data_IF_907204773607
#
_entry.id   IF_907204773607
#
_cell.length_a   1.000
_cell.length_b   1.000
_cell.length_c   1.000
_cell.angle_alpha   90.00
_cell.angle_beta   90.00
_cell.angle_gamma   90.00
#
_symmetry.space_group_name_H-M   'P 1'
#
loop_
_entity.id
_entity.type
_entity.pdbx_description
1 polymer ?
#
# COMPACT_ATOMS: atom_id res chain seq x y z
N UNK A 1 -41.29 62.95 39.97
CA UNK A 1 -41.74 61.23 40.66
C UNK A 1 -41.46 60.58 39.55
N UNK A 2 -40.45 59.66 39.40
CA UNK A 2 -40.85 58.93 37.91
C UNK A 2 -41.28 57.37 38.20
N UNK A 3 -41.84 57.09 37.41
CA UNK A 3 -42.90 55.47 37.62
C UNK A 3 -42.31 55.13 35.99
N UNK A 4 -41.61 53.68 36.70
CA UNK A 4 -41.03 53.69 35.01
C UNK A 4 -42.01 52.22 34.53
N UNK A 5 -42.10 52.44 33.40
CA UNK A 5 -42.90 51.43 32.33
C UNK A 5 -42.05 50.01 32.37
N UNK A 6 -42.54 49.28 33.26
CA UNK A 6 -41.42 48.04 33.25
C UNK A 6 -41.86 47.11 31.75
N UNK A 7 -41.55 47.50 30.64
CA UNK A 7 -41.64 46.14 29.52
C UNK A 7 -40.94 44.83 30.00
N UNK A 8 -41.69 44.08 29.86
CA UNK A 8 -41.44 42.39 30.03
C UNK A 8 -40.98 42.45 28.34
N UNK A 9 -39.68 42.47 28.26
CA UNK A 9 -38.65 42.05 26.69
C UNK A 9 -39.01 40.24 27.36
N UNK A 10 -39.54 39.48 26.35
CA UNK A 10 -39.67 38.25 26.39
C UNK A 10 -38.11 37.74 25.71
N UNK A 11 -36.93 37.78 25.91
CA UNK A 11 -36.25 37.25 25.34
C UNK A 11 -36.30 36.26 25.03
N UNK A 12 -36.36 36.03 23.58
CA UNK A 12 -36.24 35.11 22.51
C UNK A 12 -34.84 34.48 22.61
N UNK A 13 -34.91 33.15 22.91
CA UNK A 13 -33.63 32.35 23.26
C UNK A 13 -32.96 32.57 21.97
N UNK A 14 -32.32 32.94 21.54
CA UNK A 14 -31.52 33.17 20.04
C UNK A 14 -30.52 31.84 20.12
N UNK A 15 -31.16 31.01 19.16
CA UNK A 15 -29.98 29.98 18.52
C UNK A 15 -28.82 30.07 18.17
N UNK A 16 -27.72 29.53 18.45
CA UNK A 16 -27.13 29.49 17.33
C UNK A 16 -27.09 28.96 15.91
N UNK A 17 -26.90 29.88 14.88
CA UNK A 17 -26.69 29.20 13.59
C UNK A 17 -25.01 28.89 13.12
N UNK A 18 -24.95 28.05 12.39
CA UNK A 18 -23.20 27.64 11.78
C UNK A 18 -22.61 28.62 11.52
N UNK A 19 -23.15 30.07 11.07
CA UNK A 19 -22.55 31.38 10.57
C UNK A 19 -22.03 31.95 12.02
N UNK A 20 -22.40 31.37 13.15
CA UNK A 20 -21.82 32.35 14.40
C UNK A 20 -20.89 31.63 14.58
N UNK A 21 -20.44 30.08 14.07
CA UNK A 21 -19.13 29.59 15.01
C UNK A 21 -17.91 30.09 14.47
N UNK A 22 -17.86 30.37 13.44
CA UNK A 22 -16.49 31.04 12.99
C UNK A 22 -16.15 32.37 13.39
N UNK A 23 -17.24 32.90 14.42
CA UNK A 23 -17.00 34.52 14.67
C UNK A 23 -16.26 34.36 16.25
N UNK A 24 -16.22 32.86 16.75
CA UNK A 24 -15.44 32.50 17.73
C UNK A 24 -14.22 31.35 17.62
N UNK A 25 -14.76 30.39 16.99
CA UNK A 25 -13.84 29.32 16.18
C UNK A 25 -12.95 29.85 15.39
N UNK A 26 -11.87 30.05 15.37
CA UNK A 26 -11.18 30.38 13.37
C UNK A 26 -10.89 29.33 13.02
N UNK A 27 -9.96 28.14 13.99
CA UNK A 27 -9.15 27.46 13.40
C UNK A 27 -10.24 25.69 13.45
N UNK A 28 -11.40 25.74 13.92
CA UNK A 28 -12.05 24.42 13.67
C UNK A 28 -13.05 24.52 12.28
N UNK A 29 -13.44 25.60 11.84
CA UNK A 29 -14.23 25.91 10.63
C UNK A 29 -12.81 26.23 9.65
N UNK A 30 -11.74 25.93 9.91
CA UNK A 30 -10.73 26.33 8.65
C UNK A 30 -10.29 24.82 8.45
N UNK A 31 -9.76 24.14 9.73
CA UNK A 31 -9.48 22.92 9.51
C UNK A 31 -10.76 22.00 8.71
N UNK A 32 -12.03 21.80 8.93
CA UNK A 32 -13.09 21.55 8.22
C UNK A 32 -13.04 21.92 7.11
N UNK A 33 -12.63 22.96 6.38
CA UNK A 33 -12.82 23.85 5.02
C UNK A 33 -11.90 23.38 4.30
N UNK A 34 -10.44 22.78 5.04
CA UNK A 34 -9.50 22.23 4.23
C UNK A 34 -9.49 20.61 4.53
N UNK A 35 -9.50 19.88 5.11
CA UNK A 35 -9.19 19.23 5.49
C UNK A 35 -10.78 17.87 6.17
N UNK A 36 -11.58 18.31 6.23
CA UNK A 36 -12.63 17.74 6.53
C UNK A 36 -13.81 16.89 5.98
N UNK A 37 -13.17 16.46 4.50
CA UNK A 37 -13.73 15.32 4.17
C UNK A 37 -15.38 15.69 3.93
N UNK A 38 -16.03 14.50 4.27
CA UNK A 38 -17.26 14.41 4.40
C UNK A 38 -17.90 15.40 5.87
N UNK A 39 -17.20 15.68 6.59
CA UNK A 39 -17.72 16.33 7.44
C UNK A 39 -17.40 17.85 7.67
N UNK A 40 -17.22 18.51 5.95
CA UNK A 40 -17.47 19.27 5.39
C UNK A 40 -18.78 19.58 4.68
N UNK A 41 -19.12 18.30 3.91
CA UNK A 41 -19.98 18.44 2.88
C UNK A 41 -21.33 17.69 3.50
N UNK A 42 -21.43 16.74 4.58
CA UNK A 42 -22.15 15.70 4.50
C UNK A 42 -23.16 16.38 6.23
N UNK A 43 -22.35 16.64 6.75
CA UNK A 43 -22.73 17.42 8.04
C UNK A 43 -22.69 18.98 8.74
N UNK A 44 -23.31 19.83 8.83
CA UNK A 44 -22.94 20.89 9.49
C UNK A 44 -22.33 20.81 11.13
N UNK A 45 -21.89 22.18 11.47
CA UNK A 45 -21.02 22.48 12.99
C UNK A 45 -22.46 21.72 14.27
N UNK A 46 -23.74 22.12 13.59
CA UNK A 46 -24.60 21.64 14.51
C UNK A 46 -25.37 20.04 14.43
N UNK A 47 -24.61 19.60 13.25
CA UNK A 47 -25.64 18.21 13.40
C UNK A 47 -24.39 17.48 14.29
N UNK A 48 -23.16 17.91 14.26
CA UNK A 48 -22.53 17.33 15.16
C UNK A 48 -22.63 18.04 17.05
N UNK A 49 -21.98 19.39 16.72
CA UNK A 49 -22.42 20.41 17.90
C UNK A 49 -23.88 20.12 18.50
N UNK A 50 -24.54 19.69 18.95
CA UNK A 50 -26.03 19.64 19.71
C UNK A 50 -26.02 20.41 20.88
N UNK A 51 -24.35 20.76 21.67
CA UNK A 51 -25.21 21.41 22.72
C UNK A 51 -23.12 22.35 22.58
N UNK A 52 -23.45 23.26 23.33
CA UNK A 52 -22.49 24.05 23.57
C UNK A 52 -22.33 24.67 25.15
N UNK A 53 -21.16 24.69 25.46
CA UNK A 53 -20.32 25.28 26.46
C UNK A 53 -20.95 26.32 26.80
N UNK A 54 -21.35 27.25 28.17
CA UNK A 54 -21.44 26.25 29.55
C UNK A 54 -22.82 25.89 29.73
N UNK A 55 -23.49 25.81 28.64
CA UNK A 55 -24.74 25.25 28.49
C UNK A 55 -24.91 23.62 28.48
N UNK A 56 -24.05 23.35 28.06
CA UNK A 56 -23.62 21.27 27.79
C UNK A 56 -22.40 21.02 27.94
N UNK A 57 -22.04 19.74 28.26
CA UNK A 57 -20.56 18.93 28.50
C UNK A 57 -20.79 17.93 27.34
N UNK A 58 -21.64 17.20 26.98
CA UNK A 58 -21.28 16.13 26.06
C UNK A 58 -21.43 16.97 24.35
N UNK A 59 -20.33 17.97 23.92
CA UNK A 59 -20.51 18.52 22.83
C UNK A 59 -19.91 17.80 21.51
N UNK A 60 -19.88 16.69 21.44
CA UNK A 60 -19.10 15.77 20.72
C UNK A 60 -19.95 14.37 20.86
N UNK A 61 -21.04 13.82 19.78
CA UNK A 61 -21.85 12.77 19.90
C UNK A 61 -20.91 11.54 20.05
N UNK A 62 -21.47 10.35 20.03
CA UNK A 62 -20.79 8.98 19.99
C UNK A 62 -20.87 9.16 18.38
N UNK A 63 -19.78 8.69 17.76
CA UNK A 63 -19.12 8.21 16.51
C UNK A 63 -19.88 7.42 15.76
N UNK A 64 -20.48 6.44 16.41
CA UNK A 64 -21.40 5.14 16.15
C UNK A 64 -22.84 5.67 15.59
N UNK A 65 -23.18 7.29 16.14
CA UNK A 65 -24.65 7.49 15.69
C UNK A 65 -24.80 8.03 14.41
N UNK A 66 -23.48 8.25 13.67
CA UNK A 66 -23.64 8.77 12.23
C UNK A 66 -22.53 7.80 11.87
N UNK A 67 -21.25 6.82 12.05
CA UNK A 67 -20.70 6.18 11.36
C UNK A 67 -21.33 4.66 11.40
N UNK A 68 -21.70 4.18 10.53
CA UNK A 68 -22.23 2.83 10.57
C UNK A 68 -21.99 1.65 9.36
N UNK A 69 -22.50 0.37 9.16
CA UNK A 69 -22.52 -0.28 7.83
C UNK A 69 -20.65 -1.31 7.55
N UNK A 70 -20.01 -0.62 8.10
CA UNK A 70 -18.82 -0.95 8.64
C UNK A 70 -18.52 -1.84 9.17
N UNK A 71 -16.94 -3.01 9.47
CA UNK A 71 -16.49 -3.45 10.35
C UNK A 71 -15.72 -2.26 10.76
N UNK A 72 -14.85 -1.56 10.05
CA UNK A 72 -14.21 0.02 10.66
C UNK A 72 -14.96 0.61 11.76
N UNK A 73 -16.34 0.89 11.68
CA UNK A 73 -16.69 1.65 12.88
C UNK A 73 -17.37 1.02 14.44
N UNK A 74 -17.20 -0.35 13.79
CA UNK A 74 -17.70 -1.44 15.12
C UNK A 74 -16.36 -1.70 16.27
N UNK A 75 -15.35 -0.53 15.49
CA UNK A 75 -14.15 -0.57 16.51
C UNK A 75 -14.57 0.23 17.97
N UNK A 76 -13.66 0.18 18.85
CA UNK A 76 -13.66 0.89 19.81
C UNK A 76 -12.77 1.91 20.14
N UNK A 77 -12.86 2.89 20.96
CA UNK A 77 -11.55 3.97 20.77
C UNK A 77 -10.97 4.49 19.37
N UNK A 78 -12.19 4.95 18.75
CA UNK A 78 -12.10 5.85 17.62
C UNK A 78 -10.70 7.06 17.68
N UNK A 79 -10.68 7.98 18.43
CA UNK A 79 -9.90 8.90 19.16
C UNK A 79 -8.45 8.48 18.55
N UNK A 80 -7.81 7.37 19.29
CA UNK A 80 -6.52 6.77 19.62
C UNK A 80 -6.23 7.09 17.84
N UNK A 81 -6.69 7.00 16.75
CA UNK A 81 -6.48 6.96 15.52
C UNK A 81 -6.73 8.38 14.73
N UNK A 82 -8.31 9.04 14.62
CA UNK A 82 -8.44 9.85 14.70
C UNK A 82 -9.21 10.98 15.34
N UNK A 83 -7.52 11.50 15.68
CA UNK A 83 -7.26 12.65 16.66
C UNK A 83 -8.38 13.80 16.75
N UNK A 84 -8.60 14.31 15.50
CA UNK A 84 -9.17 15.53 15.09
C UNK A 84 -10.01 15.41 14.78
N UNK A 85 -11.56 15.62 14.88
CA UNK A 85 -12.56 15.09 14.33
C UNK A 85 -13.10 16.06 13.09
N UNK A 86 -12.55 17.02 12.88
CA UNK A 86 -12.43 18.16 11.96
C UNK A 86 -11.67 18.08 10.59
N UNK A 87 -10.67 16.63 10.56
CA UNK A 87 -10.01 16.37 9.69
C UNK A 87 -9.80 15.15 9.78
N UNK A 88 -11.10 14.61 9.55
CA UNK A 88 -10.64 12.69 9.85
C UNK A 88 -10.32 11.79 9.39
N UNK A 89 -9.59 12.10 8.15
CA UNK A 89 -8.29 11.45 7.16
C UNK A 89 -7.09 11.89 7.60
N UNK A 90 -6.63 12.85 8.21
CA UNK A 90 -5.43 13.12 9.05
C UNK A 90 -5.08 12.40 9.90
N UNK A 91 -4.81 11.03 9.85
CA UNK A 91 -5.48 10.25 11.15
C UNK A 91 -3.46 10.44 12.12
N UNK A 92 -4.08 9.87 13.10
CA UNK A 92 -2.36 9.94 13.81
C UNK A 92 -1.88 8.18 14.48
N UNK A 93 -1.51 7.82 13.23
CA UNK A 93 -0.81 6.75 13.22
C UNK A 93 0.43 5.90 13.99
N UNK A 94 0.03 6.32 15.15
CA UNK A 94 1.23 6.20 16.37
C UNK A 94 1.20 5.07 16.83
N UNK A 95 2.53 4.11 17.05
CA UNK A 95 2.50 2.56 17.42
C UNK A 95 1.99 1.53 16.85
N UNK A 96 2.20 0.20 17.00
CA UNK A 96 2.23 -0.52 15.99
C UNK A 96 0.42 -1.18 16.30
N UNK A 97 -0.04 -0.75 14.74
CA UNK A 97 -1.25 -1.18 14.53
C UNK A 97 -1.18 -1.57 13.27
N UNK A 98 -2.05 -2.72 13.96
CA UNK A 98 -2.41 -4.27 12.11
C UNK A 98 -3.55 -3.86 11.91
N UNK A 99 -4.57 -4.60 13.58
CA UNK A 99 -6.35 -5.26 13.23
C UNK A 99 -7.13 -4.43 12.24
N UNK A 100 -7.06 -2.65 13.08
CA UNK A 100 -8.18 -1.95 12.57
C UNK A 100 -8.04 -1.46 10.86
N UNK A 101 -6.88 -1.72 10.67
CA UNK A 101 -6.12 -1.60 9.26
C UNK A 101 -6.85 -2.65 7.84
N UNK A 102 -7.06 -3.80 8.55
CA UNK A 102 -7.49 -4.98 8.16
C UNK A 102 -8.99 -5.13 7.87
N UNK A 103 -9.82 -4.30 8.41
CA UNK A 103 -11.09 -3.93 8.91
C UNK A 103 -11.76 -3.64 7.20
N UNK A 104 -10.43 -2.52 6.45
CA UNK A 104 -10.53 -2.23 4.86
C UNK A 104 -9.40 -2.72 4.61
N UNK A 105 -8.75 -2.82 4.49
CA UNK A 105 -7.22 -3.48 3.44
C UNK A 105 -7.43 -5.37 4.11
N UNK A 106 -8.52 -5.58 3.70
CA UNK A 106 -8.02 -7.64 4.37
C UNK A 106 -7.33 -8.14 2.57
N UNK A 107 -6.91 -7.58 1.49
CA UNK A 107 -5.75 -7.73 1.00
C UNK A 107 -4.60 -7.92 1.04
N UNK A 108 -3.86 -6.99 1.81
CA UNK A 108 -2.63 -7.50 2.33
C UNK A 108 -2.28 -8.27 3.64
N UNK A 109 -3.52 -8.40 4.36
CA UNK A 109 -3.97 -9.53 5.39
C UNK A 109 -3.63 -10.85 5.13
N UNK A 110 -4.76 -11.03 3.64
CA UNK A 110 -4.53 -12.36 3.19
C UNK A 110 -3.05 -12.82 2.41
N UNK A 111 -2.15 -11.78 2.02
CA UNK A 111 -1.07 -11.40 1.48
C UNK A 111 0.09 -12.54 2.22
N UNK A 112 0.08 -11.64 3.38
CA UNK A 112 1.01 -12.03 4.81
C UNK A 112 0.42 -13.20 5.23
N UNK A 113 -0.72 -13.48 4.87
CA UNK A 113 -1.28 -15.13 5.29
C UNK A 113 -0.78 -15.92 4.91
N UNK A 114 -0.79 -16.17 3.89
CA UNK A 114 -0.08 -16.57 2.36
C UNK A 114 0.98 -16.84 2.11
N UNK A 115 1.58 -16.05 2.26
CA UNK A 115 3.55 -15.78 1.87
C UNK A 115 4.19 -14.73 3.07
N UNK A 116 4.66 -15.88 4.13
CA UNK A 116 5.05 -15.19 5.21
C UNK A 116 6.41 -14.63 4.62
N UNK A 117 6.40 -13.75 5.64
CA UNK A 117 7.91 -13.09 5.31
C UNK A 117 8.08 -12.12 6.51
N UNK A 118 9.34 -11.39 6.83
CA UNK A 118 9.85 -10.80 7.76
C UNK A 118 9.13 -9.41 8.26
N UNK A 119 8.40 -8.83 6.74
CA UNK A 119 7.52 -7.80 6.73
C UNK A 119 5.82 -8.01 7.49
N UNK A 120 5.47 -9.48 7.20
CA UNK A 120 4.16 -10.31 7.72
C UNK A 120 4.46 -10.09 9.24
N UNK A 121 5.53 -10.31 9.84
CA UNK A 121 6.04 -9.66 11.61
C UNK A 121 5.63 -8.78 11.66
N UNK A 122 5.85 -6.98 10.60
CA UNK A 122 5.88 -6.15 11.43
C UNK A 122 4.07 -5.61 11.71
N UNK A 123 3.79 -4.20 12.24
CA UNK A 123 2.75 -3.22 12.11
C UNK A 123 2.54 -2.84 10.99
N UNK A 124 1.17 -2.76 10.34
CA UNK A 124 1.42 -1.70 9.19
C UNK A 124 1.69 -0.52 9.27
N UNK A 125 1.78 0.02 10.52
CA UNK A 125 2.05 1.35 10.36
C UNK A 125 3.56 1.08 10.85
N UNK A 126 4.15 0.39 10.60
CA UNK A 126 5.88 -0.07 10.45
C UNK A 126 6.09 0.92 9.39
N UNK A 127 5.81 0.55 8.13
CA UNK A 127 5.97 1.10 7.02
C UNK A 127 4.95 2.20 6.15
N UNK A 128 3.33 1.85 6.53
CA UNK A 128 2.23 2.95 6.61
C UNK A 128 1.87 3.82 7.77
N UNK A 129 3.54 4.95 7.73
CA UNK A 129 2.87 5.96 8.83
C UNK A 129 1.78 7.10 8.74
N UNK A 130 1.90 7.12 7.17
CA UNK A 130 0.80 8.40 6.59
C UNK A 130 -0.39 7.67 5.86
N UNK A 131 -1.43 7.72 6.15
CA UNK A 131 -2.41 6.92 5.54
C UNK A 131 -2.71 7.51 4.22
N UNK A 132 -3.05 6.27 3.26
CA UNK A 132 -3.32 6.26 1.76
C UNK A 132 -1.52 7.11 1.52
N UNK A 133 -0.50 7.14 2.09
CA UNK A 133 1.10 7.15 1.55
C UNK A 133 1.76 5.21 1.05
N UNK A 134 1.87 5.40 0.13
CA UNK A 134 2.80 4.37 -0.34
C UNK A 134 4.23 4.71 -0.25
N UNK A 135 5.14 4.03 0.92
CA UNK A 135 6.14 4.34 1.28
C UNK A 135 6.88 3.69 0.25
N UNK A 136 8.46 4.43 0.03
CA UNK A 136 9.78 3.64 -1.08
C UNK A 136 9.85 2.52 -0.44
N UNK A 137 10.30 1.76 -1.10
CA UNK A 137 11.44 0.47 -1.02
C UNK A 137 12.79 0.79 -0.20
N UNK A 138 13.29 1.67 -0.77
CA UNK A 138 14.75 2.17 -0.53
C UNK A 138 14.21 3.32 0.71
N UNK A 139 13.37 3.70 1.56
CA UNK A 139 13.36 4.05 2.84
C UNK A 139 14.17 3.06 3.63
N UNK A 140 14.42 1.71 3.12
CA UNK A 140 15.23 0.53 4.10
C UNK A 140 15.66 -0.31 3.29
N UNK A 141 16.20 -0.79 1.96
CA UNK A 141 16.03 -1.79 1.19
C UNK A 141 17.20 -1.29 0.20
N UNK A 142 18.37 -1.15 -0.36
CA UNK A 142 19.33 -0.73 -1.36
C UNK A 142 18.90 -1.64 -2.42
N UNK A 143 18.61 -0.93 -3.48
CA UNK A 143 18.39 -1.70 -4.84
C UNK A 143 19.34 -2.50 -4.99
N UNK A 144 19.34 -3.31 -6.65
CA UNK A 144 20.20 -4.20 -7.05
C UNK A 144 20.81 -3.34 -8.04
N UNK A 145 20.47 -2.87 -8.58
CA UNK A 145 21.42 -1.49 -9.77
C UNK A 145 21.45 -0.10 -9.46
N UNK A 146 22.06 0.28 -9.56
CA UNK A 146 22.23 1.92 -9.38
C UNK A 146 21.19 2.84 -9.98
N UNK A 147 20.25 3.65 -9.36
CA UNK A 147 18.99 4.15 -10.16
C UNK A 147 17.78 3.97 -9.63
N UNK A 148 17.81 2.48 -9.30
CA UNK A 148 16.14 1.60 -9.92
C UNK A 148 14.91 2.42 -8.55
N UNK A 149 14.11 2.44 -9.20
CA UNK A 149 13.08 3.07 -8.38
C UNK A 149 12.12 2.03 -7.96
N UNK A 150 10.94 2.19 -6.91
CA UNK A 150 9.96 1.76 -6.65
C UNK A 150 9.37 0.94 -7.45
N UNK A 151 9.41 1.44 -8.82
CA UNK A 151 8.52 0.42 -9.84
C UNK A 151 8.99 -0.40 -10.47
N UNK A 152 10.39 -0.62 -10.38
CA UNK A 152 11.50 -1.65 -10.86
C UNK A 152 11.46 -2.38 -9.97
N UNK A 153 11.78 -2.03 -8.29
CA UNK A 153 10.82 -2.90 -7.78
C UNK A 153 9.78 -3.86 -7.71
N UNK A 154 8.93 -3.51 -7.80
CA UNK A 154 7.60 -4.05 -7.97
C UNK A 154 7.32 -4.50 -9.31
N UNK A 155 8.21 -4.73 -10.10
CA UNK A 155 8.49 -5.25 -11.65
C UNK A 155 8.51 -6.64 -10.87
N UNK A 156 8.70 -6.81 -9.87
CA UNK A 156 9.84 -7.89 -9.89
C UNK A 156 9.15 -8.78 -8.42
N UNK A 157 9.25 -7.82 -7.38
CA UNK A 157 8.64 -7.62 -6.07
C UNK A 157 7.03 -7.70 -5.19
N UNK A 158 6.30 -7.91 -5.22
CA UNK A 158 5.18 -7.49 -4.77
C UNK A 158 5.06 -7.18 -3.55
N UNK A 159 4.49 -6.19 -3.19
CA UNK A 159 4.14 -5.26 -1.71
C UNK A 159 3.12 -6.31 -0.74
N UNK A 160 3.92 -6.77 0.00
CA UNK A 160 3.12 -7.57 1.16
C UNK A 160 3.12 -9.04 0.72
N UNK A 161 3.94 -9.46 0.19
CA UNK A 161 4.58 -11.04 -0.73
C UNK A 161 6.41 -10.86 -0.59
N UNK A 162 6.94 -10.14 -0.99
CA UNK A 162 8.69 -9.53 -1.41
C UNK A 162 9.25 -10.91 -2.38
N UNK A 163 8.95 -12.16 -0.95
CA UNK A 163 9.56 -12.93 -1.62
C UNK A 163 9.32 -14.04 -2.59
N UNK A 164 8.18 -13.56 -3.09
CA UNK A 164 7.57 -13.75 -4.49
C UNK A 164 7.89 -13.15 -5.87
N UNK A 165 9.00 -13.80 -6.18
CA UNK A 165 9.69 -12.68 -7.48
C UNK A 165 8.98 -13.32 -8.60
N UNK A 166 8.11 -12.49 -9.48
CA UNK A 166 7.61 -12.59 -10.66
C UNK A 166 8.20 -11.33 -11.59
N UNK A 167 8.14 -11.82 -13.03
CA UNK A 167 8.96 -11.07 -13.96
C UNK A 167 8.07 -11.10 -15.10
N UNK A 168 7.72 -9.56 -16.47
CA UNK A 168 7.82 -10.35 -17.29
C UNK A 168 8.87 -11.00 -18.26
N UNK A 169 8.40 -12.15 -18.93
CA UNK A 169 9.41 -12.36 -20.34
C UNK A 169 10.33 -11.48 -21.00
N UNK A 170 10.05 -9.67 -21.06
CA UNK A 170 10.56 -8.69 -21.67
C UNK A 170 11.51 -8.32 -20.61
N UNK A 171 11.64 -8.78 -19.51
CA UNK A 171 12.67 -8.06 -18.42
C UNK A 171 14.06 -7.77 -18.76
N UNK A 172 14.55 -7.07 -19.22
CA UNK A 172 16.28 -6.74 -19.07
C UNK A 172 17.21 -7.53 -19.00
N UNK A 173 17.93 -7.86 -19.51
CA UNK A 173 19.33 -8.92 -18.59
C UNK A 173 19.79 -8.31 -17.85
N UNK A 174 19.81 -6.44 -18.40
CA UNK A 174 20.60 -5.99 -17.21
C UNK A 174 20.05 -6.02 -15.80
N UNK A 175 18.69 -6.64 -15.82
CA UNK A 175 18.10 -7.07 -14.33
C UNK A 175 18.46 -8.01 -13.62
N UNK A 176 19.24 -8.39 -14.22
CA UNK A 176 19.91 -10.07 -13.76
C UNK A 176 21.14 -10.13 -13.15
N UNK A 177 21.83 -9.18 -13.90
CA UNK A 177 23.16 -9.31 -14.49
C UNK A 177 23.83 -8.87 -12.94
N UNK A 178 23.49 -8.47 -11.86
CA UNK A 178 23.94 -7.59 -10.80
C UNK A 178 23.89 -8.94 -9.44
N UNK A 179 23.32 -9.91 -9.86
CA UNK A 179 23.33 -10.96 -9.36
C UNK A 179 23.97 -12.00 -10.07
N UNK A 180 23.99 -11.92 -11.45
CA UNK A 180 24.14 -13.12 -12.18
C UNK A 180 25.47 -12.94 -13.22
N UNK A 181 26.32 -11.78 -12.48
CA UNK A 181 27.73 -11.35 -13.42
C UNK A 181 28.33 -12.33 -14.42
N UNK A 182 28.97 -13.78 -13.88
CA UNK A 182 29.50 -14.80 -14.82
C UNK A 182 29.12 -15.14 -15.85
N UNK A 183 27.47 -15.24 -15.53
CA UNK A 183 25.87 -15.78 -16.46
C UNK A 183 26.06 -14.40 -17.64
N UNK A 184 25.94 -13.26 -17.21
CA UNK A 184 25.72 -12.67 -17.77
C UNK A 184 27.11 -12.45 -19.07
N UNK A 185 28.00 -12.11 -18.64
CA UNK A 185 29.69 -12.12 -19.42
C UNK A 185 29.64 -13.03 -19.96
N UNK A 186 29.04 -14.15 -20.21
CA UNK A 186 29.31 -15.46 -20.80
C UNK A 186 28.08 -15.55 -21.94
N UNK A 187 26.77 -15.19 -21.71
CA UNK A 187 25.97 -14.55 -22.56
C UNK A 187 26.50 -13.63 -23.73
N UNK A 188 27.34 -12.85 -23.19
CA UNK A 188 28.26 -11.62 -24.09
C UNK A 188 28.91 -12.52 -24.99
N UNK A 189 29.28 -13.48 -24.89
CA UNK A 189 30.48 -14.13 -25.73
C UNK A 189 29.83 -15.14 -26.39
N UNK A 190 28.39 -15.35 -25.92
CA UNK A 190 27.83 -16.30 -27.17
C UNK A 190 27.94 -16.08 -28.17
N UNK A 191 27.64 -16.97 -29.46
CA UNK A 191 27.33 -16.07 -30.92
C UNK A 191 26.35 -17.23 -31.64
N UNK A 192 25.43 -17.69 -30.77
CA UNK A 192 24.09 -18.63 -31.02
C UNK A 192 23.21 -17.31 -30.88
N UNK A 193 21.98 -18.36 -31.32
CA UNK A 193 20.57 -17.54 -31.26
C UNK A 193 20.06 -17.31 -30.18
N UNK A 194 20.66 -17.79 -29.22
CA UNK A 194 20.41 -17.68 -27.65
C UNK A 194 20.83 -16.45 -27.22
N UNK A 195 21.80 -15.57 -27.30
CA UNK A 195 22.64 -14.02 -27.37
C UNK A 195 21.32 -13.78 -27.67
N UNK A 196 20.79 -13.58 -28.27
CA UNK A 196 19.45 -12.54 -28.80
C UNK A 196 18.64 -12.38 -27.87
N UNK A 197 17.91 -13.94 -26.67
CA UNK A 197 16.93 -13.54 -25.68
C UNK A 197 17.31 -12.93 -24.61
N UNK A 198 16.57 -11.97 -23.97
CA UNK A 198 16.32 -12.08 -22.48
C UNK A 198 17.06 -12.95 -21.49
N UNK A 199 17.21 -13.10 -20.34
CA UNK A 199 17.46 -14.19 -18.99
C UNK A 199 15.84 -14.77 -19.19
N UNK A 200 15.07 -13.62 -19.02
CA UNK A 200 13.73 -13.91 -18.64
C UNK A 200 12.50 -14.27 -19.77
N UNK A 201 12.96 -14.60 -20.97
CA UNK A 201 12.43 -15.01 -22.17
C UNK A 201 12.44 -16.84 -21.72
N UNK A 202 13.83 -16.97 -21.66
CA UNK A 202 13.92 -18.31 -21.03
C UNK A 202 13.70 -18.59 -19.80
N UNK A 203 14.24 -17.96 -18.80
CA UNK A 203 13.69 -18.41 -17.25
C UNK A 203 12.27 -17.61 -17.04
N UNK A 204 11.23 -17.94 -17.53
CA UNK A 204 10.05 -17.05 -17.52
C UNK A 204 9.57 -17.58 -16.39
N UNK A 205 8.76 -16.20 -16.11
CA UNK A 205 7.53 -16.07 -14.47
C UNK A 205 8.38 -15.72 -13.40
N UNK A 206 8.84 -16.94 -12.70
CA UNK A 206 9.06 -17.11 -11.54
C UNK A 206 9.98 -17.25 -11.20
N UNK A 207 11.05 -16.58 -10.47
CA UNK A 207 12.38 -16.69 -9.84
C UNK A 207 12.22 -17.89 -8.45
N UNK A 208 13.08 -19.17 -8.13
CA UNK A 208 13.74 -19.67 -9.53
C UNK A 208 13.18 -20.13 -10.26
N UNK A 209 13.71 -20.63 -11.93
CA UNK A 209 13.24 -21.17 -12.97
C UNK A 209 14.42 -21.71 -13.66
N UNK A 210 14.32 -22.67 -14.33
CA UNK A 210 15.02 -23.60 -15.31
C UNK A 210 14.03 -24.44 -16.18
N UNK A 211 14.11 -23.75 -17.45
CA UNK A 211 13.24 -24.26 -18.24
C UNK A 211 13.47 -25.52 -18.54
N UNK A 212 12.96 -26.84 -19.38
CA UNK A 212 13.91 -27.55 -19.99
C UNK A 212 13.81 -27.19 -21.77
N UNK A 213 15.13 -27.69 -22.10
CA UNK A 213 15.24 -27.49 -22.96
C UNK A 213 14.30 -27.82 -24.73
N UNK A 214 13.31 -29.19 -23.98
CA UNK A 214 12.55 -29.34 -25.10
C UNK A 214 11.38 -28.46 -24.92
N UNK A 215 10.91 -27.95 -24.21
CA UNK A 215 10.27 -26.83 -23.62
C UNK A 215 10.31 -25.63 -25.40
N UNK A 216 11.27 -25.40 -26.23
CA UNK A 216 11.81 -24.58 -27.46
C UNK A 216 12.35 -25.54 -28.45
N UNK A 217 12.98 -26.78 -28.30
CA UNK A 217 13.50 -27.74 -29.12
C UNK A 217 12.72 -28.81 -29.40
N UNK A 218 11.61 -29.24 -28.25
CA UNK A 218 11.73 -30.65 -29.12
C UNK A 218 12.15 -31.13 -28.47
N UNK A 219 11.83 -32.90 -29.55
CA UNK A 219 13.36 -34.05 -29.26
C UNK A 219 13.65 -33.72 -30.62
N UNK A 220 14.73 -33.21 -31.06
CA UNK A 220 15.51 -33.33 -32.05
C UNK A 220 16.43 -34.11 -32.40
N UNK A 221 16.80 -35.14 -31.78
CA UNK A 221 17.25 -36.67 -32.06
C UNK A 221 16.06 -37.74 -31.54
N UNK A 222 16.90 -38.76 -32.02
CA UNK A 222 16.05 -40.03 -31.74
C UNK A 222 15.87 -40.58 -31.12
N UNK A 223 14.47 -41.60 -30.25
CA UNK A 223 14.10 -41.50 -28.95
C UNK A 223 15.27 -42.78 -28.17
N UNK A 224 16.27 -42.79 -28.64
CA UNK A 224 17.14 -44.21 -28.69
C UNK A 224 18.54 -43.19 -27.63
N UNK A 225 18.86 -41.59 -28.86
CA UNK A 225 19.15 -40.67 -28.04
C UNK A 225 18.86 -40.09 -26.83
N UNK A 226 18.04 -40.05 -26.80
CA UNK A 226 17.30 -39.56 -25.34
C UNK A 226 17.09 -40.23 -24.22
N UNK A 227 16.73 -41.57 -24.63
CA UNK A 227 16.80 -42.73 -23.66
C UNK A 227 17.91 -43.18 -23.26
N UNK A 228 19.23 -42.79 -24.05
CA UNK A 228 20.60 -42.97 -23.76
C UNK A 228 21.31 -42.43 -22.53
N UNK A 229 20.98 -40.93 -23.31
CA UNK A 229 21.60 -39.68 -23.06
C UNK A 229 20.50 -38.50 -22.40
N UNK A 230 20.16 -38.58 -21.27
CA UNK A 230 18.57 -38.05 -20.85
C UNK A 230 19.08 -36.32 -20.54
N UNK A 231 20.37 -36.12 -20.49
CA UNK A 231 21.03 -34.32 -19.76
C UNK A 231 21.67 -33.88 -21.41
N UNK A 232 20.91 -33.03 -21.80
CA UNK A 232 21.37 -32.59 -22.81
C UNK A 232 22.63 -31.38 -23.16
N UNK A 233 22.75 -31.31 -21.28
CA UNK A 233 23.98 -30.35 -21.21
C UNK A 233 24.92 -31.51 -20.92
N UNK A 234 25.35 -32.35 -21.08
CA UNK A 234 26.49 -33.35 -21.23
C UNK A 234 27.20 -33.39 -22.53
N UNK A 235 26.29 -33.52 -23.62
CA UNK A 235 26.85 -32.67 -24.87
C UNK A 235 26.71 -31.17 -25.55
N UNK A 236 25.82 -30.80 -25.21
CA UNK A 236 25.54 -29.35 -25.31
C UNK A 236 26.02 -28.51 -24.92
N UNK A 237 26.65 -28.58 -23.36
CA UNK A 237 27.68 -27.84 -22.55
C UNK A 237 26.39 -26.70 -21.97
N UNK A 238 26.70 -25.30 -21.88
CA UNK A 238 25.86 -24.48 -21.46
C UNK A 238 24.97 -23.75 -22.01
N UNK A 239 23.61 -23.22 -22.22
CA UNK A 239 22.70 -22.63 -23.27
C UNK A 239 23.25 -21.26 -22.54
N UNK A 240 23.86 -20.65 -21.81
CA UNK A 240 24.43 -19.18 -21.74
C UNK A 240 26.19 -19.11 -22.47
N UNK A 241 26.54 -20.11 -22.70
CA UNK A 241 27.93 -20.14 -23.55
C UNK A 241 28.03 -21.58 -24.12
N UNK A 242 27.23 -21.28 -25.66
CA UNK A 242 26.91 -22.03 -26.69
C UNK A 242 28.09 -21.76 -27.69
N UNK A 243 29.22 -22.18 -27.26
CA UNK A 243 30.67 -22.55 -28.77
C UNK A 243 29.81 -23.47 -29.92
N UNK A 244 30.26 -23.03 -31.14
CA UNK A 244 30.02 -23.36 -31.90
C UNK A 244 30.90 -24.40 -32.72
#
# INVERSE_FOLDING_TARGET
MMTIFADKVNAELVSLEVADCVKCHQDEPASVASNGGKHNTAVTCLDCHQEHPPWGEEVIPQCSMCHEGRSHFELENCLSCHSNPHEPLALNLAGDIKEPCLTCHEGPGQDFANYPSAHAEQSCTFCHDVHGRVPDCSECHEPHAEGQMTSDCLGCHQAHHPLEINYAMTTPRAACVPCHEEVGAQMEKTVTKHQTFTCAFCHRGQHPNVPQCQTCHGEPHSPVMHQKMPNCLDCHMDPHFLVK
#
